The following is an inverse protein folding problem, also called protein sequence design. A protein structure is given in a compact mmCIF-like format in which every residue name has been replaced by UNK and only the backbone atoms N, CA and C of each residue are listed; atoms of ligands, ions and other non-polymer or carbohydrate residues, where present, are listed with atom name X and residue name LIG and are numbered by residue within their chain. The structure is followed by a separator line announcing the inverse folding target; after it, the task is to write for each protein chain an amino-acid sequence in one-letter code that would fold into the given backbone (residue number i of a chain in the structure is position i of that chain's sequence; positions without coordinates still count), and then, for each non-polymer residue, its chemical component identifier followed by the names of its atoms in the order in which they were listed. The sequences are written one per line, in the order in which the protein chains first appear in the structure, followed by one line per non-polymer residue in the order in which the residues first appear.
data_IF_465855993874
#
_entry.id   IF_465855993874
#
_cell.length_a   1.000
_cell.length_b   1.000
_cell.length_c   1.000
_cell.angle_alpha   90.00
_cell.angle_beta   90.00
_cell.angle_gamma   90.00
#
_symmetry.space_group_name_H-M   'P 1'
#
loop_
_entity.id
_entity.type
_entity.pdbx_description
1 polymer ?
#
# COMPACT_ATOMS: atom_id res chain seq x y z
N UNK A 1 7.65 7.12 1.61
CA UNK A 1 7.95 6.32 -0.04
C UNK A 1 9.82 6.42 -0.96
N UNK A 2 9.60 7.72 -0.87
CA UNK A 2 11.34 7.43 -1.93
C UNK A 2 12.76 7.51 -1.16
N UNK A 3 12.00 8.03 0.88
CA UNK A 3 13.55 8.16 1.44
C UNK A 3 14.22 6.72 1.65
N UNK A 4 15.64 6.56 1.14
CA UNK A 4 16.83 5.72 1.18
C UNK A 4 18.05 5.79 1.48
N UNK A 5 18.73 5.06 2.10
CA UNK A 5 20.18 5.38 2.64
C UNK A 5 21.00 5.77 0.73
N UNK A 6 20.72 5.08 -0.34
CA UNK A 6 21.39 5.58 -0.94
C UNK A 6 20.62 6.92 -1.99
N UNK A 7 19.41 6.90 -1.79
CA UNK A 7 18.89 8.45 -2.33
C UNK A 7 19.23 9.30 -1.81
N UNK A 8 19.48 9.47 -0.27
CA UNK A 8 19.96 10.63 0.71
C UNK A 8 21.58 10.89 0.60
N UNK A 9 22.38 9.66 0.31
CA UNK A 9 23.53 10.08 -0.18
C UNK A 9 24.27 10.33 -1.65
N UNK A 10 23.07 10.16 -2.65
CA UNK A 10 22.96 11.06 -3.55
C UNK A 10 23.02 12.29 -3.87
N UNK A 11 22.52 12.97 -2.89
CA UNK A 11 22.55 14.00 -2.56
C UNK A 11 22.91 14.54 -1.30
N UNK A 12 24.13 14.39 -1.02
CA UNK A 12 24.73 14.36 -0.10
C UNK A 12 24.53 14.31 1.55
N UNK A 13 23.55 13.82 1.43
CA UNK A 13 22.95 13.68 3.37
C UNK A 13 23.65 12.30 3.69
N UNK A 14 24.53 12.15 4.67
CA UNK A 14 24.90 11.18 5.41
C UNK A 14 24.14 10.44 6.21
N UNK A 15 24.71 8.99 6.69
CA UNK A 15 23.51 7.75 6.95
C UNK A 15 22.54 7.99 8.56
N UNK A 16 23.54 8.92 9.12
CA UNK A 16 22.81 9.12 10.28
C UNK A 16 21.89 10.25 10.59
N UNK A 17 22.04 11.55 9.39
CA UNK A 17 21.40 11.95 9.05
C UNK A 17 19.93 11.77 8.47
N UNK A 18 19.88 10.89 7.42
CA UNK A 18 18.83 10.04 6.72
C UNK A 18 18.05 9.10 7.82
N UNK A 19 18.57 8.07 8.41
CA UNK A 19 17.91 7.76 9.47
C UNK A 19 17.46 8.58 10.39
N UNK A 20 17.68 9.55 10.90
CA UNK A 20 16.70 10.98 11.67
C UNK A 20 16.09 11.50 10.86
N UNK A 21 16.08 12.08 9.16
CA UNK A 21 14.63 11.74 8.12
C UNK A 21 13.79 11.22 8.14
N UNK A 22 14.15 9.97 8.16
CA UNK A 22 13.55 8.48 8.33
C UNK A 22 12.39 8.74 9.32
N UNK A 23 13.13 8.37 10.11
CA UNK A 23 12.19 8.60 11.69
C UNK A 23 11.22 9.99 11.60
N UNK A 24 11.82 10.91 11.34
CA UNK A 24 10.86 11.82 11.30
C UNK A 24 9.28 12.37 10.55
N UNK A 25 9.94 11.31 9.70
CA UNK A 25 8.90 11.48 8.73
C UNK A 25 7.63 10.20 9.35
N UNK A 26 7.68 9.66 10.04
CA UNK A 26 6.87 8.90 11.00
C UNK A 26 6.06 9.43 12.07
N UNK A 27 7.18 10.57 13.13
CA UNK A 27 6.60 11.28 14.02
C UNK A 27 5.99 12.37 13.84
N UNK A 28 6.17 13.08 12.48
CA UNK A 28 5.15 14.01 12.18
C UNK A 28 3.35 13.59 12.02
N UNK A 29 3.95 12.12 11.18
CA UNK A 29 2.72 11.58 10.57
C UNK A 29 1.75 11.24 12.24
N UNK A 30 2.67 10.89 13.53
CA UNK A 30 1.97 10.51 14.57
C UNK A 30 1.64 11.81 15.18
N UNK A 31 2.23 12.52 15.57
CA UNK A 31 1.51 14.45 16.14
C UNK A 31 0.54 14.28 15.38
N UNK A 32 0.44 14.39 14.21
CA UNK A 32 -0.65 14.87 13.55
C UNK A 32 -2.21 14.12 13.61
N UNK A 33 -2.09 12.41 13.91
CA UNK A 33 -2.71 11.75 14.40
C UNK A 33 -2.98 12.04 15.61
N UNK A 34 -2.14 11.52 16.49
CA UNK A 34 -2.60 12.22 18.12
C UNK A 34 -3.36 13.93 18.33
N UNK A 35 -3.19 14.22 17.15
CA UNK A 35 -3.73 15.58 17.37
C UNK A 35 -5.21 15.78 16.94
N UNK A 36 -5.22 15.06 16.04
CA UNK A 36 -6.93 15.46 15.20
C UNK A 36 -7.44 14.25 15.30
N UNK A 37 -7.16 13.22 16.30
CA UNK A 37 -7.81 11.89 15.97
C UNK A 37 -7.13 11.14 17.24
N UNK A 38 -7.05 11.59 18.54
CA UNK A 38 -6.35 10.83 19.60
C UNK A 38 -6.47 9.52 19.81
N UNK A 39 -7.98 9.24 19.61
CA UNK A 39 -8.26 7.62 19.62
C UNK A 39 -8.66 7.16 18.29
N UNK A 40 -7.97 7.19 17.41
CA UNK A 40 -7.97 6.39 16.63
C UNK A 40 -7.20 7.07 15.35
N UNK A 41 -7.05 5.92 13.85
CA UNK A 41 -5.69 5.89 12.54
C UNK A 41 -4.93 5.24 13.34
N UNK A 42 -3.87 4.77 11.89
CA UNK A 42 -3.29 3.98 12.41
C UNK A 42 -1.78 5.20 11.29
N UNK A 43 -0.81 5.02 11.52
CA UNK A 43 0.43 5.22 10.84
C UNK A 43 0.66 4.44 10.53
N UNK A 44 0.73 4.15 9.33
CA UNK A 44 1.90 3.39 8.10
C UNK A 44 3.18 3.73 7.85
N UNK A 45 4.07 3.38 8.00
CA UNK A 45 5.68 4.39 7.56
C UNK A 45 5.51 3.16 6.11
N UNK A 46 5.64 4.13 5.31
CA UNK A 46 6.21 4.43 3.98
C UNK A 46 7.51 3.89 2.84
N UNK A 47 7.03 2.53 2.45
CA UNK A 47 8.28 1.58 2.13
C UNK A 47 8.39 1.47 0.18
N UNK A 48 8.72 2.80 -0.40
CA UNK A 48 8.30 2.30 -2.37
C UNK A 48 9.48 1.19 -2.69
N UNK A 49 9.16 1.17 -3.73
CA UNK A 49 10.30 0.21 -4.44
C UNK A 49 11.94 0.88 -5.02
N UNK A 50 12.65 0.35 -5.08
CA UNK A 50 13.96 0.81 -6.04
C UNK A 50 13.68 1.63 -6.87
N UNK A 51 13.19 1.20 -7.86
CA UNK A 51 12.66 1.52 -9.13
C UNK A 51 12.44 3.44 -8.49
N UNK A 52 11.46 3.68 -7.43
CA UNK A 52 11.13 4.73 -6.89
C UNK A 52 12.30 6.31 -6.90
N UNK A 53 13.44 5.25 -6.61
CA UNK A 53 14.88 5.97 -6.38
C UNK A 53 15.69 6.42 -7.68
N UNK A 54 15.48 5.68 -8.41
CA UNK A 54 16.16 6.05 -9.86
C UNK A 54 15.71 7.16 -10.53
N UNK A 55 14.41 7.78 -10.02
CA UNK A 55 13.85 9.27 -10.59
C UNK A 55 13.64 8.57 -12.03
N UNK A 56 13.57 7.60 -12.68
CA UNK A 56 13.30 7.89 -13.96
C UNK A 56 11.86 6.98 -14.10
N UNK A 57 10.89 6.65 -13.22
CA UNK A 57 9.66 6.26 -13.49
C UNK A 57 9.77 4.43 -13.69
N UNK A 58 11.06 3.82 -13.33
CA UNK A 58 11.22 2.78 -12.81
C UNK A 58 10.54 1.75 -11.90
N UNK A 59 9.59 2.26 -11.26
CA UNK A 59 8.16 2.14 -10.25
C UNK A 59 7.50 1.02 -10.91
N UNK A 60 7.16 1.86 -12.58
CA UNK A 60 6.18 1.47 -13.39
C UNK A 60 6.39 0.66 -14.20
N UNK A 61 7.97 0.29 -14.61
CA UNK A 61 8.08 -0.95 -15.13
C UNK A 61 8.79 -1.84 -14.83
N UNK A 62 9.66 -1.82 -13.66
CA UNK A 62 10.39 -3.12 -12.99
C UNK A 62 11.54 -3.13 -13.59
N UNK A 63 12.05 -2.48 -14.53
CA UNK A 63 13.27 -2.66 -15.20
C UNK A 63 14.53 -2.28 -15.19
N UNK A 64 14.73 -2.85 -14.09
CA UNK A 64 15.99 -2.69 -12.76
C UNK A 64 16.23 -4.32 -13.10
N UNK A 65 17.92 -3.95 -13.18
CA UNK A 65 18.92 -5.41 -13.48
C UNK A 65 19.53 -5.63 -12.14
N UNK A 66 18.09 -5.57 -11.10
CA UNK A 66 19.19 -6.07 -10.02
C UNK A 66 18.36 -7.47 -8.97
N UNK A 67 19.30 -8.72 -8.91
CA UNK A 67 18.94 -9.74 -8.25
C UNK A 67 18.59 -9.13 -6.83
N UNK A 68 17.61 -10.24 -6.46
CA UNK A 68 16.95 -10.63 -5.29
C UNK A 68 18.10 -9.96 -3.81
N UNK A 69 19.15 -10.29 -3.74
CA UNK A 69 20.03 -9.98 -2.98
C UNK A 69 20.51 -8.48 -3.13
N UNK A 70 20.64 -7.88 -3.79
CA UNK A 70 20.73 -6.42 -4.04
C UNK A 70 19.88 -5.62 -3.55
N UNK A 71 18.35 -5.88 -3.53
CA UNK A 71 17.34 -5.46 -3.58
C UNK A 71 17.07 -6.03 -1.92
N UNK A 72 17.56 -6.69 -1.39
CA UNK A 72 17.84 -7.06 -0.03
C UNK A 72 18.34 -6.41 0.93
N UNK A 73 19.45 -5.96 0.27
CA UNK A 73 20.61 -4.89 0.93
C UNK A 73 19.96 -3.22 0.27
N UNK A 74 19.28 -3.50 -0.27
CA UNK A 74 18.73 -2.23 -0.39
C UNK A 74 17.66 -1.69 0.56
N UNK A 75 16.54 -2.68 0.40
CA UNK A 75 15.64 -2.85 1.22
C UNK A 75 16.17 -2.58 3.32
N UNK A 76 16.28 -3.58 3.04
CA UNK A 76 17.01 -3.67 4.77
C UNK A 76 17.37 -2.60 5.70
N UNK A 77 18.39 -1.96 5.66
CA UNK A 77 18.47 -0.90 6.20
C UNK A 77 17.44 0.33 6.49
N UNK A 78 16.27 0.54 5.48
CA UNK A 78 15.47 1.22 5.81
C UNK A 78 14.18 0.48 6.66
N UNK A 79 14.07 -0.55 6.26
CA UNK A 79 12.68 -1.47 6.84
C UNK A 79 13.31 -1.88 8.51
N UNK A 80 14.79 -1.41 8.98
CA UNK A 80 15.42 -1.61 10.34
C UNK A 80 14.98 0.13 11.07
N UNK A 81 15.45 0.95 9.70
CA UNK A 81 15.28 2.24 10.96
C UNK A 81 14.13 2.49 10.68
N UNK A 82 12.86 2.21 10.31
CA UNK A 82 11.56 2.66 10.14
C UNK A 82 10.69 1.96 11.06
N UNK A 83 11.63 0.45 11.58
CA UNK A 83 10.87 -0.76 12.60
C UNK A 83 11.26 0.39 13.88
N UNK A 84 12.54 1.13 13.74
CA UNK A 84 12.47 1.71 15.15
C UNK A 84 11.73 3.18 15.30
N UNK A 85 10.66 3.45 14.33
CA UNK A 85 10.52 4.47 14.36
C UNK A 85 8.81 4.60 15.11
N UNK A 86 8.61 3.81 15.53
CA UNK A 86 7.21 3.71 15.99
C UNK A 86 5.87 3.52 15.76
N UNK A 87 5.86 3.41 13.52
CA UNK A 87 4.92 2.83 12.73
C UNK A 87 3.92 1.80 13.68
N UNK A 88 2.81 1.42 12.68
CA UNK A 88 2.32 0.54 13.41
C UNK A 88 2.44 -0.96 12.14
N UNK A 89 2.85 -0.14 11.30
CA UNK A 89 2.66 -1.42 10.09
C UNK A 89 3.78 -0.43 9.17
N UNK A 90 4.18 -1.21 7.81
CA UNK A 90 4.54 -0.61 7.24
C UNK A 90 3.75 -0.72 5.48
N UNK A 91 3.75 0.21 5.25
CA UNK A 91 2.77 0.28 3.58
C UNK A 91 4.13 -0.03 2.51
N UNK A 92 4.13 -1.05 2.19
CA UNK A 92 5.48 -1.49 1.08
C UNK A 92 4.07 -1.86 0.00
N UNK A 93 4.49 -0.47 -0.56
CA UNK A 93 4.17 0.09 -1.96
C UNK A 93 4.38 0.16 -3.15
N UNK A 94 3.74 0.26 -3.94
CA UNK A 94 3.82 0.58 -5.56
C UNK A 94 5.08 -0.51 -5.92
N UNK A 95 4.90 -1.96 -5.43
CA UNK A 95 6.32 -2.93 -5.97
C UNK A 95 5.23 -3.52 -6.95
N UNK A 96 7.07 -3.52 -8.46
CA UNK A 96 6.45 -3.68 -10.22
C UNK A 96 6.46 -4.75 -10.01
N UNK A 97 7.65 -5.60 -9.56
CA UNK A 97 8.37 -6.48 -9.80
C UNK A 97 8.19 -8.00 -8.71
N UNK A 98 8.78 -8.88 -9.27
CA UNK A 98 8.22 -10.65 -8.73
C UNK A 98 9.71 -10.63 -7.62
N UNK A 99 10.70 -10.28 -8.42
CA UNK A 99 12.35 -10.31 -7.73
C UNK A 99 12.34 -9.57 -6.73
N UNK A 100 11.61 -8.47 -5.81
CA UNK A 100 11.54 -6.82 -5.08
C UNK A 100 10.36 -7.67 -3.98
N UNK A 101 9.46 -8.18 -4.59
CA UNK A 101 8.68 -9.06 -3.97
C UNK A 101 9.24 -9.92 -3.29
N UNK A 102 9.87 -10.91 -3.94
CA UNK A 102 10.68 -11.79 -2.86
C UNK A 102 11.70 -11.41 -2.38
N UNK A 103 12.82 -10.12 -2.35
CA UNK A 103 13.39 -9.90 -1.51
C UNK A 103 12.81 -8.97 -0.34
N UNK A 104 11.45 -7.96 -0.55
CA UNK A 104 11.07 -7.72 0.37
C UNK A 104 10.17 -8.28 1.51
N UNK A 105 9.37 -9.85 0.91
CA UNK A 105 9.33 -11.03 2.01
C UNK A 105 10.08 -11.55 3.15
N UNK A 106 11.60 -11.72 2.34
CA UNK A 106 12.69 -12.73 3.06
C UNK A 106 13.23 -11.83 4.46
N UNK A 107 13.00 -9.84 4.11
CA UNK A 107 13.47 -8.70 5.05
C UNK A 107 12.02 -8.96 6.30
N UNK A 108 10.73 -9.03 5.78
CA UNK A 108 9.80 -9.34 6.27
C UNK A 108 9.37 -10.50 7.07
N UNK A 109 10.12 -11.42 6.50
CA UNK A 109 10.13 -12.66 7.68
C UNK A 109 10.66 -13.05 8.98
N UNK A 110 9.67 -12.99 9.95
CA UNK A 110 10.32 -13.06 11.23
C UNK A 110 10.55 -11.89 11.59
N UNK A 111 10.69 -10.59 11.54
CA UNK A 111 10.49 -9.29 11.94
C UNK A 111 9.88 -9.17 13.22
N UNK A 112 8.66 -9.76 13.02
CA UNK A 112 7.55 -8.71 14.14
C UNK A 112 6.85 -7.84 13.88
N UNK A 113 7.09 -7.25 12.24
CA UNK A 113 6.64 -5.62 12.26
C UNK A 113 5.46 -6.27 11.01
N UNK A 114 4.15 -5.61 11.70
CA UNK A 114 3.38 -5.65 10.66
C UNK A 114 3.18 -5.11 8.93
N UNK A 115 2.67 -5.53 8.04
CA UNK A 115 3.03 -4.75 6.77
C UNK A 115 1.81 -5.12 5.61
N UNK A 116 1.49 -4.11 5.14
CA UNK A 116 0.95 -4.47 3.71
C UNK A 116 2.06 -4.33 2.74
N UNK A 117 0.99 -5.24 1.56
CA UNK A 117 2.12 -4.94 0.41
C UNK A 117 1.45 -4.71 -0.80
N UNK A 118 1.60 -4.09 -1.88
CA UNK A 118 0.68 -3.38 -2.87
C UNK A 118 1.97 -3.36 -4.11
N UNK A 119 0.99 -3.80 -5.33
CA UNK A 119 1.61 -3.99 -6.50
C UNK A 119 1.26 -2.48 -7.32
N UNK A 120 2.07 -2.26 -8.06
CA UNK A 120 1.67 -1.43 -9.21
C UNK A 120 1.68 -2.07 -10.40
N UNK A 121 0.67 -1.96 -11.19
CA UNK A 121 -0.45 -3.00 -12.32
C UNK A 121 -0.81 -2.47 -13.02
N UNK A 122 -0.78 -3.36 -14.64
CA UNK A 122 -1.58 -2.97 -15.69
C UNK A 122 -1.92 -3.78 -16.48
N UNK A 123 -3.00 -4.06 -16.76
CA UNK A 123 -3.44 -4.99 -17.78
C UNK A 123 -3.75 -6.28 -17.04
N UNK A 124 -3.89 -6.32 -15.50
CA UNK A 124 -4.03 -7.63 -15.05
C UNK A 124 -2.62 -8.00 -14.43
N UNK A 125 -1.46 -7.35 -14.97
CA UNK A 125 -0.48 -7.93 -14.83
C UNK A 125 0.94 -6.47 -13.65
N UNK A 126 1.05 -7.55 -13.11
CA UNK A 126 2.69 -6.14 -12.29
C UNK A 126 3.33 -5.59 -13.45
N UNK A 127 3.62 -4.46 -13.10
CA UNK A 127 3.86 -3.04 -13.98
C UNK A 127 5.40 -3.54 -14.73
N UNK A 128 5.95 -4.74 -14.25
CA UNK A 128 7.21 -5.63 -15.28
C UNK A 128 6.80 -6.51 -16.16
N UNK A 129 5.17 -6.64 -15.96
CA UNK A 129 4.82 -7.90 -17.05
C UNK A 129 5.02 -9.07 -16.54
N UNK A 130 4.78 -9.47 -15.01
CA UNK A 130 4.80 -11.13 -14.62
C UNK A 130 3.61 -10.67 -14.27
N UNK A 131 3.42 -12.59 -13.55
CA UNK A 131 1.95 -12.46 -13.16
C UNK A 131 1.83 -11.54 -11.75
N UNK A 132 0.89 -11.29 -12.11
CA UNK A 132 -0.08 -10.75 -10.35
C UNK A 132 -0.26 -11.60 -9.39
N UNK A 133 -0.75 -12.73 -9.57
CA UNK A 133 -1.16 -13.87 -9.28
C UNK A 133 0.16 -14.29 -7.96
N UNK A 134 1.13 -14.60 -8.79
CA UNK A 134 2.10 -15.01 -8.03
C UNK A 134 2.79 -14.23 -7.00
N UNK A 135 3.13 -13.15 -7.40
CA UNK A 135 2.98 -11.56 -6.29
C UNK A 135 1.98 -11.73 -5.35
N UNK A 136 0.61 -12.15 -5.28
CA UNK A 136 -0.05 -12.25 -4.48
C UNK A 136 0.40 -13.38 -3.51
N UNK A 137 0.54 -14.54 -3.56
CA UNK A 137 0.69 -15.48 -3.09
C UNK A 137 2.26 -15.27 -2.57
N UNK A 138 3.07 -15.06 -2.91
CA UNK A 138 4.31 -14.81 -1.99
C UNK A 138 4.24 -13.75 -0.84
N UNK A 139 3.70 -12.68 -1.44
CA UNK A 139 2.86 -11.95 -0.34
C UNK A 139 2.48 -12.58 1.10
N UNK A 140 1.19 -13.16 0.92
CA UNK A 140 0.33 -13.79 1.47
C UNK A 140 1.19 -15.12 2.05
N UNK A 141 2.24 -15.68 1.66
CA UNK A 141 2.63 -16.54 2.35
C UNK A 141 3.52 -16.53 3.47
N UNK A 142 3.73 -14.89 3.73
CA UNK A 142 4.54 -13.94 4.86
C UNK A 142 3.76 -13.88 6.01
N UNK A 143 3.46 -13.91 7.21
CA UNK A 143 2.78 -13.89 8.42
C UNK A 143 2.82 -12.38 8.22
N UNK A 144 3.90 -11.56 8.90
CA UNK A 144 4.23 -10.74 8.77
C UNK A 144 3.05 -9.34 8.07
N UNK A 145 2.75 -9.84 6.57
CA UNK A 145 2.07 -9.35 5.64
C UNK A 145 0.85 -9.68 6.28
N UNK A 146 -0.19 -8.38 6.31
CA UNK A 146 -1.46 -8.73 6.70
C UNK A 146 -2.23 -8.33 5.88
N UNK A 147 -2.15 -7.29 4.92
CA UNK A 147 -2.85 -7.50 3.87
C UNK A 147 -1.78 -7.61 2.48
N UNK A 148 -3.11 -7.30 1.90
CA UNK A 148 -1.97 -7.35 0.07
C UNK A 148 -3.22 -6.58 -0.79
N UNK A 149 -2.98 -6.12 -1.96
CA UNK A 149 -3.60 -5.35 -2.58
C UNK A 149 -2.77 -4.58 -3.57
N UNK A 150 -3.23 -3.36 -4.08
CA UNK A 150 -3.14 -2.54 -5.66
C UNK A 150 -3.02 -1.02 -5.53
N UNK A 151 -2.01 -0.35 -5.55
CA UNK A 151 -2.05 1.04 -5.69
C UNK A 151 -1.17 1.66 -6.82
N UNK A 152 -1.46 3.16 -7.21
CA UNK A 152 -0.77 3.64 -8.21
C UNK A 152 -1.27 3.20 -9.90
N UNK A 153 -2.05 2.59 -9.68
CA UNK A 153 -2.19 1.71 -11.07
C UNK A 153 -3.81 3.15 -11.45
N UNK A 154 -4.16 2.91 -12.89
CA UNK A 154 -5.23 3.39 -13.36
C UNK A 154 -6.51 2.82 -11.84
N UNK A 155 -7.57 3.25 -12.19
CA UNK A 155 -8.80 2.96 -11.42
C UNK A 155 -9.60 2.02 -12.16
N UNK A 156 -9.57 1.82 -13.15
CA UNK A 156 -10.17 0.91 -14.27
C UNK A 156 -9.32 -0.73 -13.84
N UNK A 157 -8.30 -0.40 -13.45
CA UNK A 157 -7.37 -2.09 -13.35
C UNK A 157 -7.79 -2.38 -11.75
N UNK A 158 -7.98 -1.84 -10.71
CA UNK A 158 -8.40 -1.93 -9.71
C UNK A 158 -9.11 -3.17 -9.64
N UNK A 159 -10.40 -4.07 -9.87
CA UNK A 159 -11.08 -4.32 -10.01
C UNK A 159 -10.66 -6.11 -10.41
N UNK A 160 -10.35 -5.78 -11.53
CA UNK A 160 -9.22 -6.85 -12.61
C UNK A 160 -8.35 -7.48 -10.88
N UNK A 161 -7.47 -6.64 -11.07
CA UNK A 161 -6.53 -6.83 -9.81
C UNK A 161 -6.90 -7.56 -8.23
N UNK A 162 -7.86 -6.93 -7.70
CA UNK A 162 -8.71 -7.64 -6.80
C UNK A 162 -9.54 -9.00 -7.02
N UNK A 163 -9.82 -9.42 -8.24
CA UNK A 163 -10.15 -10.06 -8.18
C UNK A 163 -9.45 -11.36 -8.44
N UNK A 164 -8.31 -11.34 -9.07
CA UNK A 164 -6.81 -12.17 -8.87
C UNK A 164 -6.50 -12.29 -7.15
N UNK A 165 -6.68 -11.53 -6.48
CA UNK A 165 -6.19 -11.23 -5.47
C UNK A 165 -6.68 -12.77 -4.54
N UNK A 166 -8.28 -12.64 -4.70
CA UNK A 166 -9.05 -13.09 -4.22
C UNK A 166 -9.11 -14.74 -4.34
N UNK A 167 -8.62 -15.11 -5.21
CA UNK A 167 -8.39 -16.41 -5.74
C UNK A 167 -7.19 -16.88 -5.15
N UNK A 168 -5.94 -16.04 -4.48
CA UNK A 168 -5.20 -16.85 -4.24
C UNK A 168 -5.03 -16.40 -1.96
N UNK A 169 -5.71 -15.57 -1.89
CA UNK A 169 -5.70 -15.28 -0.56
C UNK A 169 -6.59 -14.56 0.11
N UNK A 170 -6.84 -14.96 1.54
CA UNK A 170 -7.98 -15.01 2.19
C UNK A 170 -7.93 -13.70 3.03
N UNK A 171 -6.48 -12.49 3.27
CA UNK A 171 -6.13 -11.87 3.50
C UNK A 171 -7.16 -10.58 3.33
N UNK A 172 -7.23 -9.59 4.18
CA UNK A 172 -7.87 -8.34 3.52
C UNK A 172 -7.04 -7.58 3.06
N UNK A 173 -7.99 -7.23 1.70
CA UNK A 173 -7.59 -6.72 0.39
C UNK A 173 -7.67 -5.32 0.52
N UNK A 174 -6.63 -4.19 -0.33
CA UNK A 174 -6.35 -2.94 -0.27
C UNK A 174 -5.97 -1.96 -1.65
N UNK A 175 -6.88 -0.68 -1.65
CA UNK A 175 -7.16 -0.49 -3.18
C UNK A 175 -6.92 0.88 -2.81
N UNK A 176 -5.78 1.75 -3.52
CA UNK A 176 -5.69 2.95 -3.67
C UNK A 176 -4.81 3.49 -4.93
N UNK A 177 -6.01 3.57 -5.59
CA UNK A 177 -5.47 4.17 -7.13
C UNK A 177 -4.63 5.57 -7.61
N UNK A 178 -4.96 5.53 -8.54
CA UNK A 178 -4.18 7.04 -8.77
C UNK A 178 -5.29 7.44 -9.59
N UNK A 179 -5.40 8.81 -9.60
CA UNK A 179 -6.71 9.54 -10.27
C UNK A 179 -7.47 9.32 -11.51
N UNK A 180 -6.76 8.38 -12.48
CA UNK A 180 -6.76 8.13 -13.66
C UNK A 180 -6.19 8.82 -14.69
N UNK A 181 -5.30 9.75 -14.26
CA UNK A 181 -4.78 11.15 -14.81
C UNK A 181 -3.70 10.18 -15.73
N UNK A 182 -3.20 10.47 -16.65
CA UNK A 182 -1.63 10.35 -17.06
C UNK A 182 -0.93 11.38 -16.92
N UNK A 183 0.60 10.68 -16.20
CA UNK A 183 1.61 11.94 -16.52
C UNK A 183 2.50 11.75 -17.63
N UNK A 184 2.48 12.70 -18.23
CA UNK A 184 3.08 13.28 -19.44
C UNK A 184 4.76 13.47 -19.50
N UNK A 185 5.52 12.43 -19.58
CA UNK A 185 7.51 12.76 -19.48
C UNK A 185 7.84 14.13 -19.53
N UNK A 186 7.51 14.05 -20.93
CA UNK A 186 7.91 15.49 -21.76
C UNK A 186 7.68 16.74 -21.32
N UNK A 187 6.11 16.98 -21.06
CA UNK A 187 5.48 17.95 -20.25
C UNK A 187 5.95 18.17 -19.03
N UNK A 188 6.09 17.41 -18.25
CA UNK A 188 6.43 16.89 -16.49
C UNK A 188 4.86 17.54 -15.94
N UNK A 189 3.46 17.11 -16.83
CA UNK A 189 2.42 17.55 -16.45
C UNK A 189 1.69 15.85 -15.89
N UNK A 190 0.25 16.57 -15.73
CA UNK A 190 -0.49 15.58 -15.42
C UNK A 190 -2.03 15.99 -16.65
N UNK A 191 -2.01 14.96 -17.48
CA UNK A 191 -2.73 15.12 -18.58
C UNK A 191 -4.29 14.62 -18.37
N UNK A 192 -5.59 15.00 -18.90
CA UNK A 192 -6.93 13.78 -18.66
C UNK A 192 -7.36 14.33 -17.44
N UNK A 193 -8.83 13.58 -17.60
CA UNK A 193 -9.53 14.14 -16.59
C UNK A 193 -9.15 13.31 -15.21
N UNK A 194 -10.25 13.06 -13.88
CA UNK A 194 -10.23 12.55 -13.52
C UNK A 194 -11.05 10.85 -13.62
N UNK A 195 -10.83 9.89 -13.47
CA UNK A 195 -11.33 8.15 -13.46
C UNK A 195 -12.01 8.02 -12.55
N UNK A 196 -11.45 8.06 -11.34
CA UNK A 196 -11.67 7.84 -10.12
C UNK A 196 -13.21 8.11 -9.55
N UNK A 197 -13.99 7.02 -9.39
CA UNK A 197 -15.55 7.63 -9.34
C UNK A 197 -15.78 7.05 -8.05
N UNK A 198 -16.63 7.12 -7.06
CA UNK A 198 -17.42 6.31 -5.68
C UNK A 198 -18.09 5.30 -6.15
N UNK A 199 -18.46 5.03 -7.29
CA UNK A 199 -19.63 3.79 -7.62
C UNK A 199 -18.43 2.77 -7.97
N UNK A 200 -17.41 3.20 -8.14
CA UNK A 200 -16.34 1.65 -8.46
C UNK A 200 -15.57 0.74 -7.03
N UNK A 201 -15.95 2.22 -6.13
CA UNK A 201 -15.55 1.98 -4.24
C UNK A 201 -16.32 0.67 -4.25
N UNK A 202 -17.98 1.00 -4.13
CA UNK A 202 -18.75 -0.17 -4.28
C UNK A 202 -18.59 -2.00 -4.82
N UNK A 203 -18.11 -2.13 -6.00
CA UNK A 203 -17.21 -2.85 -6.40
C UNK A 203 -15.87 -3.18 -5.58
N UNK A 204 -15.28 -2.53 -5.36
CA UNK A 204 -13.93 -2.72 -4.53
C UNK A 204 -14.58 -3.69 -3.64
N UNK A 205 -15.45 -3.11 -2.39
CA UNK A 205 -15.63 -3.48 -1.53
C UNK A 205 -16.17 -5.14 -1.44
N UNK A 206 -17.40 -5.26 -2.10
CA UNK A 206 -17.62 -6.57 -2.93
C UNK A 206 -16.64 -7.71 -3.17
N UNK A 207 -15.79 -7.19 -3.53
CA UNK A 207 -14.37 -7.81 -3.66
C UNK A 207 -13.20 -8.17 -2.95
N UNK A 208 -13.82 -7.68 -1.58
CA UNK A 208 -12.89 -7.71 -0.69
C UNK A 208 -11.87 -6.39 0.30
N UNK A 209 -12.18 -5.59 -0.49
CA UNK A 209 -11.42 -4.47 -0.27
C UNK A 209 -11.77 -3.82 1.27
N UNK A 210 -10.53 -4.04 2.12
CA UNK A 210 -10.62 -3.19 3.67
C UNK A 210 -10.68 -2.28 4.15
N UNK A 211 -9.40 -1.73 3.11
CA UNK A 211 -8.94 -0.47 2.93
C UNK A 211 -8.77 0.11 1.72
N UNK A 212 -9.60 1.18 1.48
CA UNK A 212 -9.84 2.13 0.28
C UNK A 212 -9.17 3.36 0.41
N UNK A 213 -8.43 3.94 -0.85
CA UNK A 213 -7.79 5.19 -0.43
C UNK A 213 -7.36 6.21 -1.94
N UNK A 214 -6.45 6.54 -2.26
CA UNK A 214 -6.07 7.18 -3.31
C UNK A 214 -4.57 7.30 -2.98
N UNK A 215 -4.00 7.52 -4.32
CA UNK A 215 -2.17 7.58 -4.80
C UNK A 215 -2.42 8.63 -5.79
N UNK A 216 -1.95 9.24 -6.90
CA UNK A 216 -1.61 10.20 -7.09
C UNK A 216 -2.62 10.44 -7.58
N UNK A 217 -2.56 12.20 -7.45
CA UNK A 217 -3.38 13.29 -7.96
C UNK A 217 -5.20 13.14 -7.42
N UNK A 218 -5.22 12.16 -5.95
CA UNK A 218 -6.05 12.02 -4.92
C UNK A 218 -5.79 13.04 -4.12
N UNK A 219 -6.98 14.01 -3.92
CA UNK A 219 -6.79 14.93 -3.11
C UNK A 219 -7.69 14.76 -1.53
N UNK A 220 -7.39 15.58 -0.80
CA UNK A 220 -7.74 15.89 0.83
C UNK A 220 -9.84 15.66 0.57
N UNK A 221 -10.21 16.50 -0.42
CA UNK A 221 -11.43 16.41 -0.68
C UNK A 221 -12.00 15.20 -1.47
N UNK A 222 -11.50 14.54 -2.35
CA UNK A 222 -12.12 13.46 -2.55
C UNK A 222 -11.53 11.96 -1.74
N UNK A 223 -10.68 11.98 -0.61
CA UNK A 223 -10.97 10.84 0.39
C UNK A 223 -11.90 11.45 1.62
N UNK A 224 -12.43 12.82 1.86
CA UNK A 224 -13.57 13.60 2.52
C UNK A 224 -14.82 12.79 1.75
N UNK A 225 -14.75 12.55 0.39
CA UNK A 225 -16.31 12.14 -0.23
C UNK A 225 -15.95 10.68 -0.25
N UNK A 226 -15.24 10.09 -0.10
CA UNK A 226 -14.76 8.62 0.01
C UNK A 226 -15.41 7.95 1.24
N UNK A 227 -15.01 8.85 2.33
CA UNK A 227 -14.77 8.65 3.93
C UNK A 227 -16.68 8.45 4.14
N UNK A 228 -17.15 10.13 3.68
CA UNK A 228 -18.50 10.10 3.99
C UNK A 228 -19.43 9.19 2.57
N UNK A 229 -18.74 8.33 1.58
CA UNK A 229 -19.52 7.04 1.17
C UNK A 229 -19.27 6.22 1.53
N UNK A 230 -18.14 5.57 2.29
CA UNK A 230 -17.96 4.61 2.88
C UNK A 230 -18.91 4.41 4.34
N UNK A 231 -18.82 5.69 4.93
CA UNK A 231 -20.01 5.88 5.86
C UNK A 231 -21.37 4.88 6.03
N UNK A 232 -21.77 5.58 4.84
CA UNK A 232 -23.34 5.71 4.27
C UNK A 232 -23.71 4.47 4.41
N UNK A 233 -22.45 3.31 3.66
CA UNK A 233 -22.55 2.20 3.04
C UNK A 233 -21.91 1.07 3.79
N UNK A 234 -21.29 1.51 5.13
CA UNK A 234 -20.86 0.64 6.20
C UNK A 234 -21.98 -0.21 6.15
N UNK A 235 -21.51 -1.66 6.52
CA UNK A 235 -22.53 -2.83 7.58
C UNK A 235 -23.43 -1.64 8.59
N UNK A 236 -24.90 -1.71 8.17
CA UNK A 236 -25.18 -1.34 9.81
C UNK A 236 -25.32 -2.43 11.05
N UNK A 237 -24.69 -2.16 11.75
CA UNK A 237 -24.75 -3.06 12.98
C UNK A 237 -25.87 -3.24 13.38
N UNK A 238 -26.59 -4.55 13.15
CA UNK A 238 -27.72 -5.16 13.61
C UNK A 238 -27.70 -5.19 14.80
N UNK A 239 -27.87 -5.00 15.97
CA UNK A 239 -27.68 -5.72 17.24
C UNK A 239 -28.24 -7.14 17.09
N UNK A 240 -27.50 -8.05 17.54
CA UNK A 240 -27.98 -9.61 17.71
C UNK A 240 -29.64 -9.30 18.77
N UNK A 241 -30.23 -10.00 17.86
CA UNK A 241 -31.99 -9.85 18.71
C UNK A 241 -31.54 -10.51 19.61
N UNK A 242 -31.30 -10.36 21.16
CA UNK A 242 -31.27 -11.25 22.39
C UNK A 242 -32.48 -12.35 22.01
N UNK A 243 -32.18 -13.42 21.47
CA UNK A 243 -33.32 -14.39 21.55
C UNK A 243 -33.47 -14.98 23.01
N UNK A 244 -34.79 -14.20 24.02
CA UNK A 244 -34.96 -14.57 25.36
C UNK A 244 -34.73 -16.74 25.44
N UNK A 245 -34.34 -17.05 26.11
CA UNK A 245 -34.29 -18.57 26.39
C UNK A 245 -35.44 -18.21 27.41
N UNK A 246 -36.54 -18.33 27.04
CA UNK A 246 -37.67 -19.04 27.61
C UNK A 246 -37.59 -20.77 28.00
N UNK A 247 -36.78 -21.30 28.55
CA UNK A 247 -36.29 -22.38 28.89
C UNK A 247 -37.70 -23.16 29.54
N UNK A 248 -38.75 -23.72 29.36
CA UNK A 248 -39.99 -23.96 30.39
C UNK A 248 -39.84 -25.39 31.15
N UNK A 249 -38.19 -25.77 31.14
CA UNK A 249 -38.35 -27.35 31.88
C UNK A 249 -37.37 -26.52 32.85
N UNK A 250 -37.50 -26.20 34.35
CA UNK A 250 -37.29 -26.62 35.43
C UNK A 250 -37.18 -28.50 35.60
#
# INVERSE_FOLDING_TARGET
YQASFPGFESVGIGPEKAAALMRRSVTIAQNVRDELRPDGGLVAASVGPYGATLMDGSEYRGDYDLGVEELREFHRPRLETLATAGAELFAVETIPCLAEVEAICAELAGSRHPAWMSFSVRDGRLASGEPLEEAFRMASDVEEVVAVGVNCCPPADVAPALEIAHAVTTKPLLAYPNSGQTWNAQTREWEGESRFSLSMVATWKRLGAKTIGGCCRVTPDDIRALATYLAKHAPRYVRPVRIRSDSPFG
#
